data_IF_032371953849
#
_entry.id   IF_032371953849
#
_cell.length_a   1.000
_cell.length_b   1.000
_cell.length_c   1.000
_cell.angle_alpha   90.00
_cell.angle_beta   90.00
_cell.angle_gamma   90.00
#
_symmetry.space_group_name_H-M   'P 1'
#
loop_
_entity.id
_entity.type
_entity.pdbx_description
1 polymer ?
#
# COMPACT_ATOMS: atom_id res chain seq x y z
N UNK A 1 -6.96 17.58 21.51
CA UNK A 1 -6.12 18.41 21.92
C UNK A 1 -4.47 17.94 21.50
N UNK A 2 -3.81 19.14 20.52
CA UNK A 2 -2.72 18.11 19.79
C UNK A 2 -1.63 18.02 20.49
N UNK A 3 -0.73 17.54 20.14
CA UNK A 3 0.59 16.04 20.56
C UNK A 3 1.63 16.81 19.79
N UNK A 4 2.71 17.09 19.88
CA UNK A 4 3.99 16.99 19.43
C UNK A 4 5.12 16.33 20.50
N UNK A 5 5.95 16.11 19.32
CA UNK A 5 7.08 15.28 20.28
C UNK A 5 8.14 16.66 20.48
N UNK A 6 9.15 16.91 21.50
CA UNK A 6 10.13 17.97 20.95
C UNK A 6 11.61 17.49 21.23
N UNK A 7 12.40 17.33 20.55
CA UNK A 7 13.89 17.22 20.51
C UNK A 7 14.81 18.52 20.54
N UNK A 8 15.44 17.84 21.94
CA UNK A 8 16.36 18.71 22.65
C UNK A 8 17.60 18.08 22.64
N UNK A 9 18.81 19.26 22.63
CA UNK A 9 20.18 18.84 22.58
C UNK A 9 20.30 17.85 24.21
N UNK A 10 21.58 16.64 23.83
CA UNK A 10 21.35 16.04 24.90
C UNK A 10 21.98 16.89 26.57
N UNK A 11 22.47 17.90 26.49
CA UNK A 11 22.66 18.95 28.09
C UNK A 11 21.53 19.43 28.48
N UNK A 12 20.68 19.90 27.50
CA UNK A 12 19.08 20.90 27.50
C UNK A 12 18.56 19.91 27.78
N UNK A 13 18.07 18.99 27.13
CA UNK A 13 17.23 17.54 27.58
C UNK A 13 17.38 17.12 29.07
N UNK A 14 18.48 16.91 29.88
CA UNK A 14 18.59 16.62 31.11
C UNK A 14 18.17 17.80 31.47
N UNK A 15 18.54 18.95 31.68
CA UNK A 15 17.96 20.30 32.45
C UNK A 15 16.81 20.44 32.55
N UNK A 16 15.94 20.07 31.33
CA UNK A 16 14.57 20.49 31.54
C UNK A 16 14.10 19.10 32.09
N UNK A 17 14.67 17.87 31.98
CA UNK A 17 14.00 16.52 32.32
C UNK A 17 14.07 17.31 34.11
N UNK A 18 15.18 17.84 34.69
CA UNK A 18 15.55 17.83 36.45
C UNK A 18 14.44 18.85 36.42
N UNK A 19 13.78 19.97 35.54
CA UNK A 19 12.99 20.90 36.23
C UNK A 19 11.90 20.22 36.40
N UNK A 20 11.11 19.41 35.56
CA UNK A 20 10.15 18.68 35.39
C UNK A 20 9.69 17.67 36.52
N UNK A 21 10.68 16.30 37.04
CA UNK A 21 10.63 16.09 37.98
C UNK A 21 10.93 17.17 39.48
N UNK A 22 11.10 18.11 39.28
CA UNK A 22 11.08 18.70 40.51
C UNK A 22 9.70 19.93 40.55
N UNK A 23 9.01 19.67 39.78
CA UNK A 23 7.88 20.29 39.36
C UNK A 23 8.37 22.01 38.52
N UNK A 24 9.31 22.18 38.67
CA UNK A 24 9.04 23.44 38.02
C UNK A 24 9.19 23.28 36.48
N UNK A 25 8.07 23.01 36.08
CA UNK A 25 7.88 23.07 34.72
C UNK A 25 7.38 24.96 34.60
N UNK A 26 7.45 25.56 35.30
CA UNK A 26 6.52 27.15 35.09
C UNK A 26 8.08 27.95 33.94
N UNK A 27 9.39 27.73 34.19
CA UNK A 27 10.30 28.43 32.93
C UNK A 27 10.64 27.50 31.81
N UNK A 28 9.72 26.47 31.01
CA UNK A 28 9.42 26.67 29.93
C UNK A 28 8.82 27.15 29.43
N UNK A 29 8.81 27.85 27.81
CA UNK A 29 8.33 28.08 26.93
C UNK A 29 8.68 28.31 25.87
N UNK A 30 7.03 28.27 24.48
CA UNK A 30 7.66 28.15 23.10
C UNK A 30 7.44 28.90 22.77
N UNK A 31 7.52 30.22 21.88
CA UNK A 31 7.23 30.98 21.02
C UNK A 31 7.62 31.04 19.87
N UNK A 32 6.17 31.22 18.68
CA UNK A 32 6.04 30.94 17.63
C UNK A 32 6.57 32.08 16.58
N UNK A 33 7.03 31.62 15.34
CA UNK A 33 7.23 32.80 14.68
C UNK A 33 6.39 32.93 13.77
N UNK A 34 6.87 33.80 13.06
CA UNK A 34 5.31 34.13 12.10
C UNK A 34 5.07 33.92 10.88
N UNK A 35 6.39 32.70 10.21
CA UNK A 35 5.51 31.92 9.43
C UNK A 35 4.87 30.42 9.91
N UNK A 36 4.94 30.65 11.31
CA UNK A 36 4.45 29.18 11.64
C UNK A 36 5.54 27.94 10.97
N UNK A 37 6.72 28.04 10.62
CA UNK A 37 7.61 27.28 11.12
C UNK A 37 8.73 27.39 11.76
N UNK A 38 9.69 28.24 12.17
CA UNK A 38 10.19 28.63 13.16
C UNK A 38 9.55 29.17 14.24
N UNK A 39 10.83 28.42 15.49
CA UNK A 39 10.11 28.36 17.10
C UNK A 39 11.31 28.94 17.81
N UNK A 40 10.67 29.45 18.86
CA UNK A 40 12.24 29.95 19.79
C UNK A 40 11.86 29.57 21.46
N UNK A 41 12.45 28.65 21.84
CA UNK A 41 12.12 27.73 23.18
C UNK A 41 13.06 28.30 24.10
N UNK A 42 12.36 28.66 24.98
CA UNK A 42 12.65 29.91 26.17
C UNK A 42 13.05 28.86 27.47
N UNK A 43 14.29 28.78 27.71
CA UNK A 43 14.15 27.76 29.17
C UNK A 43 14.98 28.50 29.77
N UNK A 44 14.64 28.60 31.49
CA UNK A 44 15.49 29.38 32.31
C UNK A 44 15.92 30.85 31.91
N UNK A 45 15.47 31.17 31.13
CA UNK A 45 15.73 32.90 30.76
C UNK A 45 16.44 33.14 29.59
N UNK A 46 17.41 31.35 29.07
CA UNK A 46 17.94 31.30 27.71
C UNK A 46 16.88 31.08 26.65
N UNK A 47 17.87 31.67 25.39
CA UNK A 47 16.75 31.40 23.88
C UNK A 47 17.44 30.13 23.18
N UNK A 48 16.30 28.69 22.34
CA UNK A 48 17.01 28.29 21.58
C UNK A 48 16.14 28.32 20.53
N UNK A 49 16.84 28.07 19.13
CA UNK A 49 16.31 28.49 18.19
C UNK A 49 15.80 26.55 17.95
N UNK A 50 14.53 26.48 17.56
CA UNK A 50 13.72 25.29 17.08
C UNK A 50 13.07 26.05 15.36
N UNK A 51 12.84 24.52 15.12
CA UNK A 51 11.63 24.02 13.94
C UNK A 51 11.09 23.04 14.06
N UNK A 52 9.53 23.48 13.63
CA UNK A 52 8.92 22.22 13.20
C UNK A 52 9.32 21.49 11.85
N UNK A 53 9.41 20.08 12.28
CA UNK A 53 9.68 18.93 10.88
C UNK A 53 8.87 17.81 11.20
N UNK A 54 8.61 17.62 9.87
CA UNK A 54 7.69 16.43 9.54
C UNK A 54 8.47 15.22 10.21
N UNK A 55 7.97 13.96 10.99
CA UNK A 55 8.15 12.75 11.27
C UNK A 55 7.96 11.89 10.03
N UNK A 56 8.59 10.60 9.75
CA UNK A 56 8.51 9.74 8.62
C UNK A 56 7.49 8.75 8.94
N UNK A 57 7.21 8.81 10.03
CA UNK A 57 6.44 7.55 11.09
C UNK A 57 5.64 8.70 11.80
N UNK A 58 4.04 8.13 11.39
CA UNK A 58 3.04 8.10 12.18
C UNK A 58 3.31 7.69 13.63
N UNK A 59 2.94 8.61 14.98
CA UNK A 59 2.99 8.09 16.15
C UNK A 59 2.12 8.12 16.77
N UNK A 60 1.07 7.04 17.54
CA UNK A 60 0.07 7.04 18.27
C UNK A 60 0.57 7.05 19.73
N UNK A 61 -0.17 8.09 20.65
CA UNK A 61 -0.31 8.08 22.01
C UNK A 61 -1.28 7.01 22.19
N UNK A 62 -0.91 6.17 23.81
CA UNK A 62 -1.85 5.83 24.50
C UNK A 62 -2.13 5.85 26.22
N UNK A 63 -3.04 6.13 26.36
CA UNK A 63 -3.21 5.80 27.84
C UNK A 63 -3.74 4.92 28.38
N UNK A 64 -3.36 4.41 29.64
CA UNK A 64 -3.51 2.95 30.18
C UNK A 64 -3.68 3.49 32.06
N UNK A 65 -4.49 2.69 32.23
CA UNK A 65 -4.59 2.30 33.59
C UNK A 65 -4.15 1.43 34.91
N UNK A 66 -4.08 0.39 34.07
CA UNK A 66 -3.54 -1.42 34.39
C UNK A 66 -2.23 -1.63 33.45
N UNK A 67 -2.11 -1.02 32.46
CA UNK A 67 -0.89 -1.27 31.93
C UNK A 67 -1.31 -2.82 30.95
N UNK A 68 -2.40 -2.77 30.44
CA UNK A 68 -2.91 -4.05 29.55
C UNK A 68 -4.07 -3.26 28.67
N UNK A 69 -5.27 -2.41 28.83
CA UNK A 69 -5.86 -1.98 28.34
C UNK A 69 -5.14 -0.38 27.76
N UNK A 70 -4.82 -0.33 26.29
CA UNK A 70 -4.53 0.67 26.19
C UNK A 70 -5.40 1.77 25.35
N UNK A 71 -5.63 2.70 26.07
CA UNK A 71 -7.32 3.73 25.08
C UNK A 71 -6.04 4.89 24.07
N UNK A 72 -6.48 4.76 22.82
CA UNK A 72 -5.73 5.86 22.04
C UNK A 72 -6.20 6.98 22.28
N UNK A 73 -5.43 8.45 22.78
CA UNK A 73 -5.44 9.67 22.87
C UNK A 73 -4.80 10.49 21.92
N UNK A 74 -4.29 10.25 21.00
CA UNK A 74 -3.25 11.28 19.94
C UNK A 74 -2.78 10.92 19.38
N UNK A 75 -2.37 11.72 18.17
CA UNK A 75 -1.67 11.26 17.04
C UNK A 75 -0.38 12.40 16.64
N UNK A 76 0.62 12.12 16.75
CA UNK A 76 1.78 12.61 16.31
C UNK A 76 2.40 12.35 15.26
N UNK A 77 2.58 13.33 13.95
CA UNK A 77 3.16 13.15 12.83
C UNK A 77 4.12 14.49 12.63
N UNK A 78 4.46 14.95 13.89
CA UNK A 78 5.75 16.36 13.63
C UNK A 78 6.30 16.51 14.64
N UNK A 79 7.29 17.23 14.83
CA UNK A 79 8.29 16.98 16.00
C UNK A 79 9.13 18.52 16.20
N UNK A 80 9.39 19.21 17.26
CA UNK A 80 10.16 19.97 17.35
C UNK A 80 11.63 20.03 17.40
N UNK A 81 12.51 20.71 16.48
CA UNK A 81 14.12 20.35 17.01
C UNK A 81 14.59 21.35 17.08
N UNK A 82 15.25 21.52 18.45
CA UNK A 82 15.83 22.20 18.98
C UNK A 82 17.59 22.70 18.82
N UNK A 83 18.17 23.10 18.61
CA UNK A 83 19.51 23.00 18.12
C UNK A 83 20.10 24.44 19.11
N UNK A 84 21.63 23.98 19.95
CA UNK A 84 22.22 24.89 20.40
C UNK A 84 23.29 25.52 19.79
N UNK A 85 23.57 24.68 18.53
CA UNK A 85 25.27 25.23 17.24
C UNK A 85 24.53 25.67 15.92
N UNK A 86 25.26 26.82 15.99
CA UNK A 86 24.61 27.90 14.26
C UNK A 86 24.69 26.67 13.68
N UNK A 87 25.95 25.73 13.54
CA UNK A 87 26.00 24.72 12.13
C UNK A 87 24.85 23.64 11.80
N UNK A 88 24.25 23.35 12.72
CA UNK A 88 23.52 22.44 12.94
C UNK A 88 22.21 22.95 12.39
N UNK A 89 22.40 24.41 12.63
CA UNK A 89 20.82 25.32 12.09
C UNK A 89 20.82 25.43 10.85
N UNK A 90 21.77 25.55 10.37
CA UNK A 90 21.83 25.72 9.02
C UNK A 90 21.08 24.32 8.33
N UNK A 91 21.23 23.31 8.74
CA UNK A 91 21.04 21.81 8.55
C UNK A 91 19.36 21.51 8.62
N UNK A 92 19.06 22.36 10.21
CA UNK A 92 17.30 22.27 10.10
C UNK A 92 16.93 23.30 9.16
N UNK A 93 17.48 24.15 8.94
CA UNK A 93 16.78 25.12 7.99
C UNK A 93 16.30 24.55 6.66
N UNK A 94 17.50 23.77 6.27
CA UNK A 94 17.11 22.69 4.94
C UNK A 94 16.08 21.36 5.05
N UNK A 95 16.03 21.48 6.73
CA UNK A 95 15.32 20.30 6.57
C UNK A 95 14.09 20.16 7.27
N UNK A 96 13.06 20.08 6.10
CA UNK A 96 10.77 19.93 6.08
C UNK A 96 11.10 18.87 6.90
N UNK A 97 11.68 17.24 6.40
CA UNK A 97 11.07 16.03 6.97
C UNK A 97 12.52 15.50 7.90
N UNK A 98 12.08 15.07 9.11
CA UNK A 98 13.35 14.23 9.56
C UNK A 98 14.11 13.10 8.93
N UNK A 99 15.08 12.73 9.04
CA UNK A 99 15.44 11.46 8.22
C UNK A 99 15.02 9.88 8.70
N UNK A 100 14.93 9.69 10.04
CA UNK A 100 14.76 8.84 11.37
C UNK A 100 13.64 8.89 11.81
N UNK A 101 13.03 7.78 11.73
CA UNK A 101 11.89 7.59 13.27
C UNK A 101 12.59 7.62 14.65
N UNK A 102 11.78 7.78 15.83
CA UNK A 102 12.08 7.55 16.73
C UNK A 102 12.85 6.57 17.19
N UNK A 103 12.67 5.64 16.96
CA UNK A 103 12.99 3.74 17.32
C UNK A 103 14.38 3.84 16.79
N UNK A 104 15.39 2.82 17.04
CA UNK A 104 16.49 2.97 16.66
C UNK A 104 16.61 1.72 15.52
N UNK A 105 15.24 0.86 15.04
CA UNK A 105 15.14 0.34 14.11
C UNK A 105 14.24 0.87 12.88
N UNK A 106 14.22 2.20 12.80
CA UNK A 106 13.49 3.19 11.93
C UNK A 106 14.81 4.41 11.67
N UNK A 107 16.03 3.94 11.33
CA UNK A 107 16.76 4.71 11.97
C UNK A 107 17.16 4.93 9.86
N UNK A 108 16.73 6.11 9.28
CA UNK A 108 16.75 6.00 7.98
C UNK A 108 15.63 5.63 6.88
N UNK A 109 14.46 5.69 7.63
CA UNK A 109 13.49 4.95 7.59
C UNK A 109 12.88 4.88 6.08
N UNK A 110 12.82 6.67 5.29
CA UNK A 110 12.27 6.95 4.33
C UNK A 110 13.37 6.49 3.52
N UNK A 111 14.83 6.67 3.26
CA UNK A 111 15.82 5.91 2.10
C UNK A 111 16.07 4.62 2.13
N UNK A 112 15.60 4.04 3.06
CA UNK A 112 16.04 2.73 3.29
C UNK A 112 14.43 1.27 3.38
N UNK A 113 13.45 2.18 3.55
CA UNK A 113 12.20 1.16 3.54
C UNK A 113 11.19 2.06 2.39
N UNK A 114 11.09 2.95 2.59
CA UNK A 114 9.96 3.87 2.17
C UNK A 114 10.41 4.15 0.50
N UNK A 115 11.16 4.86 0.72
CA UNK A 115 11.93 4.70 -1.11
C UNK A 115 11.57 3.46 -2.21
N UNK A 116 12.27 2.49 -1.12
CA UNK A 116 11.65 1.14 -1.93
C UNK A 116 10.55 0.48 -2.24
N UNK A 117 9.58 1.20 -1.60
CA UNK A 117 8.13 0.44 -1.76
C UNK A 117 7.35 1.79 -2.17
N UNK A 118 7.69 2.84 -2.60
CA UNK A 118 7.29 3.77 -3.04
C UNK A 118 6.41 2.94 -4.58
N UNK A 119 5.58 2.48 -4.90
CA UNK A 119 5.05 1.23 -5.83
C UNK A 119 4.53 2.33 -7.03
N UNK A 120 3.56 3.64 -6.30
CA UNK A 120 3.00 3.76 -7.87
C UNK A 120 2.57 5.70 -7.11
N UNK A 121 3.26 6.72 -6.63
CA UNK A 121 3.29 8.20 -6.76
C UNK A 121 4.20 8.21 -8.21
N UNK A 122 4.44 8.63 -9.29
CA UNK A 122 5.03 9.11 -10.53
C UNK A 122 5.72 10.58 -9.49
N UNK A 123 4.77 11.31 -9.01
CA UNK A 123 4.85 12.75 -9.42
C UNK A 123 5.42 12.86 -7.32
N UNK A 124 6.76 13.52 -7.93
CA UNK A 124 7.48 14.19 -6.41
C UNK A 124 6.42 15.42 -5.31
N UNK A 125 6.86 14.56 -3.93
CA UNK A 125 5.48 15.26 -3.13
C UNK A 125 5.57 17.01 -3.70
N UNK A 126 6.85 17.83 -3.78
CA UNK A 126 7.12 19.07 -4.09
C UNK A 126 6.14 19.57 -5.40
N UNK A 127 5.86 18.88 -6.37
CA UNK A 127 4.96 19.23 -7.25
C UNK A 127 3.66 18.78 -6.86
N UNK A 128 3.41 17.38 -6.55
CA UNK A 128 1.88 17.38 -6.14
C UNK A 128 1.56 18.66 -4.89
N UNK A 129 1.99 19.31 -4.48
CA UNK A 129 1.77 20.74 -3.55
C UNK A 129 1.87 21.94 -4.28
N UNK A 130 2.36 21.91 -5.21
CA UNK A 130 2.31 22.83 -6.44
C UNK A 130 1.42 22.86 -7.42
N UNK A 131 0.94 21.69 -7.41
CA UNK A 131 -0.54 21.60 -8.15
C UNK A 131 -1.53 21.77 -7.70
N UNK A 132 -1.44 21.26 -6.36
CA UNK A 132 -2.77 21.76 -5.27
C UNK A 132 -2.83 23.11 -5.05
N UNK A 133 -1.54 23.62 -4.98
CA UNK A 133 -1.40 25.18 -4.83
C UNK A 133 -2.35 26.15 -6.15
N UNK A 134 -1.83 24.88 -7.25
CA UNK A 134 -2.48 25.96 -8.22
C UNK A 134 -4.14 25.72 -8.48
N UNK A 135 -4.57 24.21 -8.52
CA UNK A 135 -5.85 24.03 -8.17
C UNK A 135 -6.61 24.61 -7.60
N UNK A 136 -6.10 25.13 -6.44
CA UNK A 136 -7.12 26.36 -5.15
C UNK A 136 -7.07 27.27 -6.23
N UNK A 137 -5.67 27.75 -6.48
CA UNK A 137 -6.18 29.25 -7.43
C UNK A 137 -7.52 29.23 -8.52
N UNK A 138 -7.46 28.32 -9.01
CA UNK A 138 -8.40 27.84 -10.24
C UNK A 138 -9.93 27.87 -9.87
N UNK A 139 -10.08 27.02 -8.68
CA UNK A 139 -11.33 26.97 -8.13
C UNK A 139 -11.58 27.94 -7.23
N UNK A 140 -10.89 29.07 -6.70
CA UNK A 140 -10.81 30.57 -6.21
C UNK A 140 -11.50 31.48 -7.39
N UNK A 141 -11.27 30.72 -8.52
CA UNK A 141 -11.28 31.61 -9.66
C UNK A 141 -10.47 32.98 -10.41
N UNK A 142 -9.36 32.19 -10.04
CA UNK A 142 -7.55 32.66 -10.58
C UNK A 142 -7.75 32.38 -11.60
N UNK A 143 -6.94 33.55 -12.58
CA UNK A 143 -6.42 33.20 -14.07
C UNK A 143 -5.47 32.50 -13.99
N UNK A 144 -6.14 31.29 -15.65
CA UNK A 144 -5.38 30.00 -15.68
C UNK A 144 -4.58 30.22 -16.37
N UNK A 145 -3.13 30.65 -16.48
CA UNK A 145 -2.37 30.30 -16.92
C UNK A 145 -1.87 29.14 -17.80
N UNK A 146 -1.94 28.82 -18.99
CA UNK A 146 -1.74 27.54 -19.22
C UNK A 146 -0.33 27.68 -20.34
N UNK A 147 0.43 27.15 -19.54
CA UNK A 147 2.27 27.14 -19.79
C UNK A 147 2.13 25.89 -20.57
N UNK A 148 2.91 25.79 -21.54
CA UNK A 148 3.24 24.74 -22.39
C UNK A 148 4.68 25.00 -22.72
N UNK A 149 5.25 23.32 -22.33
CA UNK A 149 6.51 23.53 -21.90
C UNK A 149 6.84 22.44 -23.44
N UNK A 150 7.75 22.93 -24.33
CA UNK A 150 8.27 22.54 -25.11
C UNK A 150 9.86 22.27 -25.77
N UNK A 151 10.85 21.27 -25.54
CA UNK A 151 12.05 20.64 -25.88
C UNK A 151 12.57 21.42 -27.04
N UNK A 152 13.18 22.41 -26.72
CA UNK A 152 14.02 22.62 -28.20
C UNK A 152 15.54 22.91 -28.37
N UNK A 153 16.01 22.55 -29.27
CA UNK A 153 17.46 22.47 -29.62
C UNK A 153 17.93 23.53 -29.12
N UNK A 154 19.10 23.53 -28.51
CA UNK A 154 20.13 24.74 -27.93
C UNK A 154 20.53 25.86 -29.24
N UNK A 155 20.22 26.80 -28.62
CA UNK A 155 20.68 27.94 -29.90
C UNK A 155 21.66 29.58 -28.69
N UNK A 156 22.29 29.60 -29.50
CA UNK A 156 23.49 30.84 -28.82
C UNK A 156 22.30 32.01 -28.43
N UNK A 157 21.11 32.16 -29.09
CA UNK A 157 20.42 33.35 -28.31
C UNK A 157 19.57 32.86 -26.82
N UNK A 158 19.70 31.78 -26.49
CA UNK A 158 19.34 31.07 -25.34
C UNK A 158 20.18 30.82 -24.06
N UNK A 159 21.38 31.71 -24.02
CA UNK A 159 22.16 31.55 -23.04
C UNK A 159 22.01 33.17 -22.45
N UNK A 160 21.60 33.46 -21.26
CA UNK A 160 21.63 34.26 -20.29
C UNK A 160 22.86 34.78 -19.45
N UNK A 161 23.01 35.82 -19.17
CA UNK A 161 23.91 35.99 -17.56
C UNK A 161 24.09 35.00 -16.73
N UNK A 162 22.77 34.27 -16.28
CA UNK A 162 22.29 33.37 -14.94
C UNK A 162 22.82 31.83 -15.71
N UNK A 163 22.72 31.71 -16.73
CA UNK A 163 22.79 30.02 -18.08
C UNK A 163 23.50 30.74 -18.93
N UNK A 164 25.26 30.57 -18.56
CA UNK A 164 25.77 30.67 -19.79
C UNK A 164 25.94 29.42 -21.38
N UNK A 165 25.73 28.64 -20.78
CA UNK A 165 25.63 27.47 -21.58
C UNK A 165 23.76 26.50 -21.55
N UNK A 166 22.90 27.33 -21.29
CA UNK A 166 21.68 26.77 -21.65
C UNK A 166 21.05 26.45 -20.28
N UNK A 167 19.68 26.28 -19.98
CA UNK A 167 19.92 25.30 -18.64
C UNK A 167 19.79 23.87 -18.91
N UNK A 168 20.71 23.55 -17.55
CA UNK A 168 21.33 22.10 -17.22
C UNK A 168 20.42 21.09 -16.58
N UNK A 169 19.82 20.43 -17.14
CA UNK A 169 18.78 19.43 -16.11
C UNK A 169 19.58 18.97 -15.66
N UNK A 170 19.97 18.47 -14.16
CA UNK A 170 20.91 17.61 -13.89
C UNK A 170 20.21 15.94 -13.26
N UNK A 171 18.60 15.71 -13.55
CA UNK A 171 18.24 14.49 -13.51
C UNK A 171 17.57 14.21 -15.12
N UNK A 172 18.63 13.32 -15.86
CA UNK A 172 18.10 13.49 -17.22
C UNK A 172 17.56 11.99 -17.24
N UNK A 173 17.56 11.03 -15.99
CA UNK A 173 17.08 9.73 -15.88
C UNK A 173 15.35 9.35 -15.94
N UNK A 174 14.76 10.56 -15.17
CA UNK A 174 13.56 10.72 -15.01
C UNK A 174 12.78 11.36 -16.28
N UNK A 175 13.40 12.43 -17.19
CA UNK A 175 13.21 12.94 -18.12
C UNK A 175 13.26 11.72 -19.61
N UNK A 176 14.11 11.22 -19.56
CA UNK A 176 14.65 9.99 -20.58
C UNK A 176 13.12 8.84 -20.01
N UNK A 177 13.05 8.86 -19.33
CA UNK A 177 11.99 7.61 -18.83
C UNK A 177 10.53 8.22 -18.83
N UNK A 178 10.10 9.30 -18.37
CA UNK A 178 8.72 9.76 -19.22
C UNK A 178 8.80 9.85 -20.99
N UNK A 179 9.52 10.40 -21.31
CA UNK A 179 9.99 10.76 -23.15
C UNK A 179 11.17 9.81 -23.60
N UNK A 180 10.52 8.46 -24.11
CA UNK A 180 11.75 7.40 -24.25
C UNK A 180 12.47 8.09 -25.57
N UNK A 181 11.54 8.85 -26.39
CA UNK A 181 11.73 9.25 -27.51
C UNK A 181 13.22 9.99 -27.53
N UNK A 182 13.49 10.63 -26.58
CA UNK A 182 14.88 11.19 -25.91
C UNK A 182 16.26 10.40 -26.43
N UNK A 183 15.92 8.89 -26.05
CA UNK A 183 17.24 8.03 -26.30
C UNK A 183 17.63 8.22 -27.67
N UNK A 184 16.55 8.68 -28.76
CA UNK A 184 16.88 8.39 -30.24
C UNK A 184 17.10 10.06 -31.10
N UNK A 185 17.31 10.82 -30.22
CA UNK A 185 17.23 12.05 -30.90
C UNK A 185 19.36 12.39 -30.97
N UNK A 186 20.06 11.57 -30.61
CA UNK A 186 21.57 11.60 -30.83
C UNK A 186 22.01 10.20 -31.53
N UNK A 187 21.53 9.63 -32.69
CA UNK A 187 21.81 8.71 -33.27
C UNK A 187 21.93 9.45 -34.81
N UNK A 188 23.65 9.78 -34.89
CA UNK A 188 23.81 10.04 -36.89
C UNK A 188 23.07 8.85 -37.56
N UNK A 189 22.63 9.60 -38.99
CA UNK A 189 22.03 8.02 -39.93
C UNK A 189 23.50 7.44 -40.23
N UNK A 190 23.12 6.53 -39.75
CA UNK A 190 24.28 5.15 -39.87
C UNK A 190 24.53 5.21 -41.67
N UNK A 191 25.54 4.97 -42.15
CA UNK A 191 26.24 4.60 -42.99
C UNK A 191 25.99 3.29 -43.57
N UNK A 192 25.76 2.43 -44.80
CA UNK A 192 25.75 1.08 -44.95
C UNK A 192 26.90 0.95 -45.56
N UNK A 193 27.46 -0.18 -45.06
CA UNK A 193 28.49 -1.31 -45.30
C UNK A 193 27.79 -2.86 -45.01
N UNK A 194 27.87 -3.61 -46.56
CA UNK A 194 27.17 -5.29 -46.50
C UNK A 194 28.11 -6.38 -45.75
N UNK A 195 27.63 -7.55 -46.05
CA UNK A 195 28.52 -8.60 -46.22
C UNK A 195 29.01 -9.25 -44.78
N UNK A 196 29.17 -10.19 -44.09
CA UNK A 196 28.60 -11.57 -44.57
C UNK A 196 28.41 -12.55 -43.55
N UNK A 197 27.57 -13.54 -43.44
CA UNK A 197 27.76 -14.78 -42.43
C UNK A 197 28.62 -16.06 -43.52
N UNK A 198 29.03 -16.89 -42.98
CA UNK A 198 28.83 -18.19 -42.92
C UNK A 198 29.53 -19.15 -41.48
N UNK A 199 29.01 -20.34 -41.54
CA UNK A 199 28.50 -21.38 -40.85
C UNK A 199 28.70 -22.10 -39.34
N UNK A 200 27.48 -22.48 -39.10
CA UNK A 200 27.56 -24.13 -38.18
C UNK A 200 28.65 -24.59 -36.93
N UNK A 201 28.05 -24.97 -36.08
CA UNK A 201 27.49 -26.43 -35.33
C UNK A 201 26.68 -26.47 -34.29
N UNK A 202 26.43 -27.45 -33.63
CA UNK A 202 25.26 -27.54 -32.38
C UNK A 202 26.15 -27.58 -31.37
N UNK A 203 24.96 -27.12 -30.03
CA UNK A 203 24.81 -28.45 -29.10
C UNK A 203 24.16 -28.37 -28.13
N UNK A 204 23.64 -28.96 -27.33
CA UNK A 204 21.97 -29.38 -26.25
C UNK A 204 22.25 -28.73 -25.18
N UNK A 205 21.17 -28.40 -24.56
CA UNK A 205 20.76 -28.90 -23.56
C UNK A 205 19.49 -27.59 -22.79
N UNK A 206 18.56 -28.34 -22.50
CA UNK A 206 17.42 -27.53 -21.65
C UNK A 206 17.83 -28.05 -19.79
N UNK A 207 17.67 -26.73 -19.18
CA UNK A 207 17.00 -26.81 -17.99
C UNK A 207 15.95 -25.95 -17.79
N UNK A 208 14.47 -26.39 -16.87
CA UNK A 208 14.33 -27.11 -15.86
C UNK A 208 14.12 -26.22 -15.01
N UNK A 209 12.45 -26.06 -14.29
CA UNK A 209 11.84 -25.60 -13.34
C UNK A 209 11.69 -26.53 -12.20
N UNK A 210 12.90 -25.75 -10.95
CA UNK A 210 12.38 -25.97 -9.56
C UNK A 210 11.22 -25.70 -8.98
N UNK A 211 10.68 -26.73 -8.52
CA UNK A 211 9.21 -26.84 -7.89
C UNK A 211 10.11 -27.12 -6.19
N UNK A 212 9.72 -25.65 -5.07
CA UNK A 212 10.44 -26.17 -3.90
C UNK A 212 9.37 -27.14 -2.96
N UNK A 213 9.60 -28.17 -2.44
CA UNK A 213 8.73 -28.93 -1.52
C UNK A 213 8.79 -28.10 0.13
N UNK A 214 8.11 -27.76 0.74
CA UNK A 214 7.70 -27.61 2.04
C UNK A 214 6.73 -28.66 2.28
N UNK A 215 6.80 -29.32 3.62
CA UNK A 215 5.80 -30.13 4.24
C UNK A 215 5.56 -29.21 5.75
N UNK A 216 4.55 -29.35 6.02
CA UNK A 216 4.32 -29.37 7.43
C UNK A 216 2.86 -29.96 7.92
N UNK A 217 3.03 -31.04 8.63
CA UNK A 217 1.90 -31.29 9.72
C UNK A 217 0.99 -30.84 10.30
N UNK A 218 -0.21 -31.01 10.59
CA UNK A 218 -0.86 -30.71 11.90
C UNK A 218 -2.41 -31.94 11.85
N UNK A 219 -2.49 -32.63 12.90
CA UNK A 219 -3.54 -33.28 12.87
C UNK A 219 -4.26 -32.61 13.98
N UNK A 220 -5.49 -32.66 13.99
CA UNK A 220 -6.50 -32.36 15.36
C UNK A 220 -8.14 -33.08 15.29
N UNK A 221 -8.43 -34.17 15.59
CA UNK A 221 -9.48 -34.40 16.33
C UNK A 221 -9.86 -34.10 16.76
N UNK A 222 -10.98 -33.70 16.61
CA UNK A 222 -12.81 -33.41 17.64
C UNK A 222 -13.65 -34.46 17.12
N UNK A 223 -13.92 -35.63 17.84
CA UNK A 223 -15.21 -36.23 18.38
C UNK A 223 -15.66 -35.81 19.50
N UNK A 224 -16.99 -35.81 18.89
CA UNK A 224 -18.00 -35.46 20.73
C UNK A 224 -18.86 -35.32 19.71
N UNK A 225 -20.23 -36.01 19.92
CA UNK A 225 -21.69 -35.89 19.59
C UNK A 225 -22.17 -37.35 19.53
N UNK A 226 -22.58 -38.06 20.22
CA UNK A 226 -23.43 -39.29 20.81
C UNK A 226 -23.89 -39.11 21.74
N UNK A 227 -25.25 -38.74 21.92
CA UNK A 227 -26.59 -39.18 22.89
C UNK A 227 -27.51 -38.32 22.28
N UNK A 228 -28.94 -39.21 21.73
CA UNK A 228 -30.47 -38.66 21.92
C UNK A 228 -30.47 -39.28 21.18
N UNK A 229 -31.24 -40.79 20.83
CA UNK A 229 -32.33 -41.38 21.30
C UNK A 229 -32.15 -43.03 21.02
N UNK A 230 -32.78 -43.24 22.03
CA UNK A 230 -32.38 -45.03 22.57
C UNK A 230 -34.05 -44.55 22.78
N UNK A 231 -34.42 -46.24 22.57
CA UNK A 231 -35.93 -46.59 22.73
C UNK A 231 -37.17 -46.20 21.55
N UNK A 232 -37.51 -47.62 20.96
CA UNK A 232 -38.82 -48.15 20.70
C UNK A 232 -38.22 -49.54 19.75
N UNK A 233 -38.95 -50.54 20.15
CA UNK A 233 -38.97 -51.96 20.52
C UNK A 233 -39.69 -51.97 18.96
N UNK A 234 -38.98 -53.26 18.19
CA UNK A 234 -39.06 -54.41 17.11
C UNK A 234 -40.38 -54.39 16.25
N UNK A 235 -39.61 -54.73 15.29
CA UNK A 235 -40.78 -55.37 14.03
C UNK A 235 -39.92 -56.00 12.94
N UNK A 236 -39.84 -56.87 12.66
CA UNK A 236 -39.23 -57.25 11.42
C UNK A 236 -39.66 -57.13 10.35
N UNK A 237 -38.74 -55.68 9.84
CA UNK A 237 -39.32 -55.42 8.47
C UNK A 237 -37.76 -56.52 7.44
N UNK A 238 -38.80 -56.81 6.46
CA UNK A 238 -38.30 -57.39 5.20
C UNK A 238 -36.57 -56.94 5.08
N UNK A 239 -35.74 -58.02 4.46
CA UNK A 239 -34.80 -56.92 3.84
C UNK A 239 -34.67 -55.75 3.04
N UNK A 240 -33.69 -54.71 3.08
CA UNK A 240 -33.88 -53.61 2.40
C UNK A 240 -33.66 -53.98 1.09
N UNK A 241 -35.10 -53.42 0.21
CA UNK A 241 -34.54 -53.62 -1.05
C UNK A 241 -33.37 -52.78 -1.15
N UNK A 242 -32.28 -52.77 -2.08
CA UNK A 242 -31.46 -51.90 -2.71
C UNK A 242 -31.97 -51.07 -3.37
N UNK A 243 -32.14 -49.54 -3.41
CA UNK A 243 -32.83 -48.72 -4.54
C UNK A 243 -32.33 -48.61 -5.17
N UNK A 244 -33.07 -49.05 -6.12
CA UNK A 244 -32.60 -49.73 -7.82
C UNK A 244 -31.70 -48.55 -8.38
N UNK A 245 -32.04 -47.12 -7.61
CA UNK A 245 -30.77 -45.94 -8.40
C UNK A 245 -29.51 -46.04 -7.71
N UNK A 246 -29.43 -46.34 -6.60
CA UNK A 246 -27.60 -46.94 -6.20
C UNK A 246 -26.72 -46.81 -7.08
N UNK A 247 -27.84 -48.43 -8.04
CA UNK A 247 -26.96 -49.00 -8.99
C UNK A 247 -27.19 -49.05 -10.37
N UNK A 248 -27.50 -47.98 -10.35
CA UNK A 248 -27.67 -46.91 -11.96
C UNK A 248 -26.64 -46.24 -12.07
N UNK A 249 -25.82 -46.74 -13.58
CA UNK A 249 -24.57 -45.62 -14.17
C UNK A 249 -24.66 -44.21 -14.20
N UNK A 250 -26.52 -43.98 -14.46
CA UNK A 250 -26.38 -42.66 -14.75
C UNK A 250 -26.63 -41.51 -13.62
N UNK A 251 -26.93 -42.36 -12.46
CA UNK A 251 -27.51 -41.50 -11.34
C UNK A 251 -25.87 -41.26 -10.56
N UNK A 252 -25.02 -42.24 -10.65
CA UNK A 252 -23.43 -42.06 -10.19
C UNK A 252 -22.48 -41.36 -10.93
N UNK A 253 -22.75 -40.92 -12.23
CA UNK A 253 -22.21 -39.73 -13.02
C UNK A 253 -22.72 -38.44 -12.55
N UNK A 254 -23.73 -38.50 -11.82
CA UNK A 254 -24.25 -37.02 -11.75
C UNK A 254 -24.02 -36.90 -10.29
N UNK A 255 -23.39 -37.70 -9.09
CA UNK A 255 -23.05 -37.09 -7.97
C UNK A 255 -21.45 -36.53 -7.96
N UNK A 256 -20.44 -36.50 -9.36
CA UNK A 256 -19.17 -35.89 -8.85
C UNK A 256 -19.59 -34.27 -9.68
N UNK A 257 -21.13 -34.60 -10.65
CA UNK A 257 -21.30 -33.17 -11.15
C UNK A 257 -21.67 -32.13 -10.17
N UNK A 258 -22.52 -32.92 -9.40
CA UNK A 258 -22.66 -32.05 -7.97
C UNK A 258 -21.80 -31.46 -7.44
N UNK A 259 -20.88 -32.45 -7.00
CA UNK A 259 -20.01 -31.88 -5.75
C UNK A 259 -19.17 -30.60 -6.45
N UNK A 260 -18.43 -31.10 -7.57
CA UNK A 260 -18.02 -30.04 -8.63
C UNK A 260 -19.09 -28.53 -8.79
N UNK A 261 -20.04 -28.50 -8.93
CA UNK A 261 -20.75 -27.44 -9.47
C UNK A 261 -21.04 -26.61 -7.93
N UNK A 262 -21.27 -27.68 -6.84
CA UNK A 262 -21.41 -27.18 -5.34
C UNK A 262 -19.90 -26.56 -4.78
N UNK A 263 -18.56 -26.92 -4.93
CA UNK A 263 -17.74 -26.08 -4.75
C UNK A 263 -17.75 -24.92 -5.60
N UNK A 264 -18.01 -25.01 -6.96
CA UNK A 264 -17.31 -23.52 -7.82
C UNK A 264 -18.54 -22.46 -7.37
N UNK A 265 -19.73 -22.84 -6.79
CA UNK A 265 -20.66 -22.14 -6.26
C UNK A 265 -20.06 -21.35 -4.47
N UNK A 266 -19.16 -22.01 -4.06
CA UNK A 266 -19.05 -21.90 -2.74
C UNK A 266 -17.38 -20.94 -3.39
N UNK A 267 -16.75 -21.36 -4.41
CA UNK A 267 -15.64 -20.29 -4.56
C UNK A 267 -15.80 -19.31 -5.44
N UNK A 268 -17.00 -19.44 -6.07
CA UNK A 268 -18.15 -18.14 -6.61
C UNK A 268 -18.20 -16.89 -5.38
N UNK A 269 -19.07 -17.30 -4.70
CA UNK A 269 -19.63 -16.21 -3.62
C UNK A 269 -18.47 -16.06 -2.62
N UNK A 270 -17.25 -16.62 -2.40
CA UNK A 270 -15.61 -16.14 -1.83
C UNK A 270 -15.37 -15.14 -2.56
N UNK A 271 -15.39 -15.25 -4.22
CA UNK A 271 -14.68 -14.13 -4.97
C UNK A 271 -15.76 -12.58 -4.99
N UNK A 272 -17.11 -13.26 -4.83
CA UNK A 272 -17.61 -12.00 -5.04
C UNK A 272 -17.90 -11.35 -3.40
N UNK A 273 -17.40 -11.88 -2.48
CA UNK A 273 -17.20 -11.23 -1.00
C UNK A 273 -15.61 -10.14 -1.67
N UNK A 274 -14.59 -11.09 -1.93
CA UNK A 274 -13.82 -10.08 -2.07
C UNK A 274 -13.96 -9.32 -3.08
N UNK A 275 -14.49 -9.02 -3.84
CA UNK A 275 -14.82 -8.02 -5.02
C UNK A 275 -15.47 -6.95 -4.31
N UNK A 276 -16.58 -7.30 -2.99
CA UNK A 276 -17.57 -6.60 -2.54
C UNK A 276 -16.31 -5.89 -1.64
N UNK A 277 -16.10 -5.91 -0.98
CA UNK A 277 -14.65 -5.66 0.08
C UNK A 277 -14.02 -4.37 -1.11
N UNK A 278 -13.39 -4.99 -1.54
CA UNK A 278 -12.58 -3.91 -2.71
C UNK A 278 -13.63 -2.91 -3.18
N UNK A 279 -14.74 -2.89 -3.27
CA UNK A 279 -16.16 -2.08 -4.15
C UNK A 279 -15.84 -1.25 -2.91
N UNK A 280 -15.84 -1.25 -1.46
CA UNK A 280 -16.57 -0.99 -0.54
C UNK A 280 -15.29 -0.14 -0.05
N UNK A 281 -13.89 -0.40 0.33
CA UNK A 281 -12.37 0.35 0.24
C UNK A 281 -12.05 1.26 -0.66
N UNK A 282 -12.61 1.55 -1.67
CA UNK A 282 -11.89 2.29 -2.61
C UNK A 282 -12.36 3.34 -2.59
N UNK A 283 -11.96 4.44 -2.35
CA UNK A 283 -12.39 5.61 -2.48
C UNK A 283 -12.07 6.41 -4.19
N UNK A 284 -11.60 5.73 -5.15
CA UNK A 284 -10.95 6.33 -6.19
C UNK A 284 -12.37 5.54 -7.18
N UNK A 285 -12.93 6.39 -8.28
CA UNK A 285 -14.44 6.20 -8.82
C UNK A 285 -14.00 5.80 -10.08
N UNK A 286 -13.30 5.54 -10.25
CA UNK A 286 -13.08 5.04 -11.71
C UNK A 286 -12.57 3.60 -11.64
N UNK A 287 -11.62 3.12 -10.25
CA UNK A 287 -11.04 1.90 -9.75
C UNK A 287 -12.46 0.90 -9.36
N UNK A 288 -13.20 1.96 -8.53
CA UNK A 288 -14.68 1.68 -8.21
C UNK A 288 -15.76 0.96 -8.68
N UNK A 289 -15.45 1.64 -10.33
CA UNK A 289 -16.58 1.34 -11.24
C UNK A 289 -15.75 0.13 -12.00
N UNK A 290 -14.69 -0.39 -12.01
CA UNK A 290 -14.27 -1.31 -13.05
C UNK A 290 -14.07 -2.49 -11.69
N UNK A 291 -14.31 -2.62 -10.69
CA UNK A 291 -14.49 -3.33 -9.72
C UNK A 291 -16.35 -3.98 -9.55
N UNK A 292 -17.11 -2.39 -9.77
CA UNK A 292 -18.51 -2.92 -9.65
C UNK A 292 -18.67 -3.54 -11.34
N UNK A 293 -18.08 -3.44 -12.15
CA UNK A 293 -18.51 -4.35 -13.44
C UNK A 293 -17.94 -5.71 -13.10
N UNK A 294 -16.85 -6.03 -12.57
CA UNK A 294 -16.30 -7.38 -12.11
C UNK A 294 -16.95 -8.27 -10.94
N UNK A 295 -17.85 -7.23 -10.16
CA UNK A 295 -18.53 -8.23 -9.75
C UNK A 295 -19.69 -7.97 -9.61
N UNK A 296 -20.57 -7.50 -10.85
CA UNK A 296 -21.62 -7.68 -11.33
C UNK A 296 -21.46 -9.56 -12.42
N UNK A 297 -20.13 -9.26 -13.18
CA UNK A 297 -20.26 -10.29 -14.12
C UNK A 297 -20.20 -11.41 -13.30
N UNK A 298 -19.26 -11.23 -11.73
CA UNK A 298 -18.90 -12.68 -10.95
C UNK A 298 -20.52 -13.65 -10.12
N UNK A 299 -21.29 -11.81 -9.97
CA UNK A 299 -22.58 -11.98 -9.59
C UNK A 299 -23.35 -13.45 -10.78
N UNK A 300 -23.44 -12.47 -12.05
CA UNK A 300 -24.01 -13.60 -12.81
C UNK A 300 -23.76 -15.08 -13.30
N UNK A 301 -22.06 -15.18 -12.92
CA UNK A 301 -21.43 -16.82 -13.34
C UNK A 301 -22.01 -17.55 -11.81
N UNK A 302 -22.13 -16.90 -10.57
CA UNK A 302 -22.50 -17.67 -9.83
C UNK A 302 -23.49 -17.46 -9.90
N UNK A 303 -24.84 -17.15 -10.58
CA UNK A 303 -25.92 -17.10 -10.84
C UNK A 303 -26.23 -18.57 -11.52
N UNK A 304 -25.72 -18.25 -12.88
CA UNK A 304 -25.41 -19.53 -13.77
C UNK A 304 -25.02 -20.63 -13.21
N UNK A 305 -23.97 -21.16 -12.56
CA UNK A 305 -23.45 -22.15 -12.02
C UNK A 305 -24.16 -22.64 -10.71
N UNK A 306 -25.12 -22.01 -10.05
CA UNK A 306 -26.33 -22.21 -9.28
C UNK A 306 -27.57 -22.79 -9.73
N UNK A 307 -27.90 -22.60 -10.98
CA UNK A 307 -29.17 -22.63 -11.90
C UNK A 307 -28.86 -24.23 -12.58
N UNK A 308 -27.47 -24.37 -12.70
CA UNK A 308 -27.08 -25.63 -13.71
C UNK A 308 -26.50 -26.87 -12.08
N UNK A 309 -26.57 -26.23 -10.90
CA UNK A 309 -26.41 -27.07 -9.54
C UNK A 309 -27.66 -27.66 -9.30
N UNK A 310 -28.79 -26.49 -9.49
CA UNK A 310 -30.16 -26.85 -9.03
C UNK A 310 -31.17 -27.97 -9.98
N UNK A 311 -30.33 -27.74 -11.33
CA UNK A 311 -30.65 -29.31 -12.06
C UNK A 311 -30.68 -30.25 -12.06
N UNK A 312 -28.96 -30.26 -11.54
CA UNK A 312 -28.23 -31.56 -11.20
C UNK A 312 -29.19 -32.50 -10.33
N UNK A 313 -29.09 -31.36 -9.17
CA UNK A 313 -30.08 -31.88 -7.68
C UNK A 313 -31.21 -32.29 -8.41
N UNK A 314 -32.15 -31.93 -8.96
CA UNK A 314 -33.72 -32.16 -9.48
C UNK A 314 -33.30 -33.30 -10.18
N UNK A 315 -32.85 -33.84 -11.07
CA UNK A 315 -32.37 -34.99 -11.48
C UNK A 315 -32.18 -35.93 -10.53
N UNK A 316 -30.68 -35.83 -9.73
CA UNK A 316 -30.84 -36.53 -8.65
C UNK A 316 -32.01 -37.01 -7.46
N UNK A 317 -33.21 -36.18 -7.30
CA UNK A 317 -33.99 -36.18 -6.53
C UNK A 317 -35.25 -37.08 -7.45
N UNK A 318 -34.97 -36.97 -8.66
CA UNK A 318 -36.20 -37.86 -9.46
C UNK A 318 -35.68 -39.48 -9.60
N UNK A 319 -34.68 -39.56 -9.14
CA UNK A 319 -33.72 -40.58 -9.14
C UNK A 319 -34.31 -40.98 -7.88
N UNK A 320 -33.93 -40.86 -6.79
CA UNK A 320 -34.14 -40.76 -5.52
C UNK A 320 -35.20 -40.88 -4.82
N UNK A 321 -36.92 -40.51 -5.81
CA UNK A 321 -38.05 -40.88 -5.78
C UNK A 321 -38.55 -41.69 -6.67
N UNK A 322 -37.77 -42.57 -7.59
CA UNK A 322 -38.19 -43.60 -8.44
C UNK A 322 -37.94 -44.80 -7.86
#
# INVERSE_FOLDING_TARGET
MEQYLLQLPKRLAQEVREGIANGDSANVDMVAGADNKHFTLHVNGKKYPAKIAQLPTILETHKTYDDNFFYKSGEIGQIFVVTDKEEEKKLLEMQDEVPNGITPPNTNVIKRKYEKTKKTTPFPKPDVARVEEDLVKIIAGGVIEDVHEELVDFYDWMADDEHPGGITVMDEMELIREHPEYLTLSEEPSTKKQKLLPPSAGSSTVPGTANARDNDEDKEVDMLEDDILDGMDTKPASPPRQKAYLTDPEYLKLLPIRDRLQKSVRDADRDISELSAKVDANSNIIVKNRFKQMLETARQQRTEIAAELDKVKAEIADFESS
#
